data_IF_894504608788
#
_entry.id   IF_894504608788
#
_cell.length_a   1.000
_cell.length_b   1.000
_cell.length_c   1.000
_cell.angle_alpha   90.00
_cell.angle_beta   90.00
_cell.angle_gamma   90.00
#
_symmetry.space_group_name_H-M   'P 1'
#
loop_
_entity.id
_entity.type
_entity.pdbx_description
1 polymer ?
#
# COMPACT_ATOMS: atom_id res chain seq x y z
N UNK A 1 26.14 21.56 -16.70
CA UNK A 1 25.74 21.13 -15.30
C UNK A 1 27.08 20.51 -14.80
N UNK A 2 26.71 21.70 -12.98
CA UNK A 2 27.84 22.00 -12.53
C UNK A 2 27.85 20.93 -11.33
N UNK A 3 29.57 20.89 -10.93
CA UNK A 3 29.37 19.65 -10.25
C UNK A 3 28.61 19.79 -9.01
N UNK A 4 27.62 21.09 -8.57
CA UNK A 4 26.61 21.35 -7.16
C UNK A 4 25.37 20.69 -7.50
N UNK A 5 25.01 21.17 -9.07
CA UNK A 5 24.13 20.38 -9.71
C UNK A 5 23.70 18.65 -9.41
N UNK A 6 24.95 17.77 -9.94
CA UNK A 6 25.01 16.67 -9.58
C UNK A 6 24.89 15.93 -8.17
N UNK A 7 25.36 16.83 -7.21
CA UNK A 7 25.18 16.21 -5.64
C UNK A 7 23.78 16.53 -5.05
N UNK A 8 23.20 17.62 -5.63
CA UNK A 8 21.57 18.08 -5.28
C UNK A 8 20.85 17.09 -5.95
N UNK A 9 21.20 16.34 -7.03
CA UNK A 9 20.24 15.53 -7.71
C UNK A 9 20.46 14.31 -6.77
N UNK A 10 21.87 13.58 -6.58
CA UNK A 10 22.04 12.99 -5.45
C UNK A 10 21.43 12.82 -4.51
N UNK A 11 21.82 14.12 -3.67
CA UNK A 11 20.89 14.39 -2.75
C UNK A 11 19.42 14.02 -2.58
N UNK A 12 19.15 14.29 -3.32
CA UNK A 12 17.37 14.63 -3.50
C UNK A 12 17.42 12.32 -3.64
N UNK A 13 17.92 11.71 -4.65
CA UNK A 13 17.82 10.62 -4.86
C UNK A 13 17.94 9.94 -3.33
N UNK A 14 18.86 10.18 -2.53
CA UNK A 14 18.85 9.82 -1.19
C UNK A 14 17.91 9.86 -0.31
N UNK A 15 17.56 11.06 0.09
CA UNK A 15 16.35 11.67 0.67
C UNK A 15 15.17 10.50 0.23
N UNK A 16 14.60 10.43 -0.78
CA UNK A 16 13.71 9.34 -1.02
C UNK A 16 13.85 8.16 -0.55
N UNK A 17 15.23 7.61 -0.73
CA UNK A 17 15.96 6.17 -0.07
C UNK A 17 15.56 6.35 1.22
N UNK A 18 15.67 7.08 1.98
CA UNK A 18 16.05 7.11 3.53
C UNK A 18 14.59 7.11 3.92
N UNK A 19 14.20 8.42 2.92
CA UNK A 19 12.29 8.18 3.45
C UNK A 19 11.60 7.23 2.85
N UNK A 20 12.25 6.23 2.25
CA UNK A 20 11.73 5.24 1.71
C UNK A 20 11.82 3.90 2.56
N UNK A 21 13.38 3.67 3.34
CA UNK A 21 13.71 2.81 4.28
C UNK A 21 12.39 3.65 5.68
N UNK A 22 12.55 5.20 6.32
CA UNK A 22 12.25 5.52 7.65
C UNK A 22 10.58 5.32 7.24
N UNK A 23 10.18 4.86 6.31
CA UNK A 23 8.51 5.06 5.87
C UNK A 23 8.18 3.32 5.62
N UNK A 24 9.10 2.63 5.28
CA UNK A 24 9.36 1.09 5.47
C UNK A 24 9.45 0.77 6.96
N UNK A 25 10.19 1.37 7.73
CA UNK A 25 10.42 0.97 9.19
C UNK A 25 9.18 1.49 9.72
N UNK A 26 8.16 1.29 9.85
CA UNK A 26 6.89 1.23 10.81
C UNK A 26 7.02 0.42 12.27
N UNK A 27 6.62 0.85 12.91
CA UNK A 27 6.39 0.61 14.41
C UNK A 27 5.85 -0.73 14.44
N UNK A 28 7.10 -1.44 14.47
CA UNK A 28 6.93 -3.09 14.33
C UNK A 28 8.43 -4.46 13.64
N UNK A 29 9.25 -2.82 13.11
CA UNK A 29 10.18 -3.66 12.59
C UNK A 29 11.06 -4.40 13.90
N UNK A 30 11.25 -5.58 13.29
CA UNK A 30 12.28 -6.21 14.68
C UNK A 30 14.07 -5.75 14.40
N UNK A 31 14.90 -5.34 15.35
CA UNK A 31 16.00 -5.12 15.46
C UNK A 31 17.02 -5.75 13.88
N UNK A 32 16.27 -6.79 13.89
CA UNK A 32 16.86 -7.78 12.74
C UNK A 32 16.57 -7.08 11.01
N UNK A 33 15.07 -6.66 11.07
CA UNK A 33 15.03 -5.90 10.00
C UNK A 33 15.67 -4.98 9.74
N UNK A 34 15.93 -3.72 10.48
CA UNK A 34 16.89 -2.41 10.01
C UNK A 34 18.47 -2.81 10.10
N UNK A 35 18.82 -3.99 10.78
CA UNK A 35 20.60 -4.79 10.50
C UNK A 35 20.52 -4.90 8.67
N UNK A 36 19.25 -5.63 8.29
CA UNK A 36 19.42 -6.27 6.94
C UNK A 36 18.80 -5.56 6.05
N UNK A 37 18.06 -3.82 6.44
CA UNK A 37 18.18 -3.05 5.27
C UNK A 37 19.40 -2.44 4.98
N UNK A 38 19.75 -1.95 6.25
CA UNK A 38 21.17 -1.18 6.42
C UNK A 38 22.47 -1.96 5.70
N UNK A 39 22.50 -3.50 6.00
CA UNK A 39 23.32 -4.69 5.13
C UNK A 39 23.22 -4.20 3.46
N UNK A 40 21.94 -4.74 3.01
CA UNK A 40 22.23 -4.41 1.44
C UNK A 40 22.18 -2.98 1.53
N UNK A 41 21.62 -1.77 2.23
CA UNK A 41 22.22 -0.95 1.40
C UNK A 41 23.79 -0.66 1.33
N UNK A 42 24.05 -0.82 2.81
CA UNK A 42 25.97 -1.05 2.20
C UNK A 42 26.78 -1.65 1.32
N UNK A 43 25.75 -2.87 0.96
CA UNK A 43 26.26 -3.67 -0.10
C UNK A 43 26.33 -3.08 -1.14
N UNK A 44 25.26 -2.19 -1.79
CA UNK A 44 24.40 -2.16 -3.10
C UNK A 44 25.25 -0.49 -3.30
N UNK A 45 26.12 0.02 -1.76
CA UNK A 45 26.86 1.19 -2.54
C UNK A 45 28.85 1.11 -1.87
N UNK A 46 29.25 0.17 -2.21
CA UNK A 46 30.31 -0.06 -1.09
C UNK A 46 31.63 0.74 -1.94
N UNK A 47 31.22 1.64 -2.69
CA UNK A 47 32.75 2.28 -3.82
C UNK A 47 32.10 3.59 -3.68
N UNK A 48 31.59 4.28 -2.60
CA UNK A 48 31.74 5.92 -2.55
C UNK A 48 32.18 5.92 -0.50
N UNK A 49 33.14 6.36 -0.25
CA UNK A 49 33.47 7.16 1.24
C UNK A 49 32.41 8.17 1.49
N UNK A 50 32.25 8.90 0.96
CA UNK A 50 31.24 10.53 1.08
C UNK A 50 29.73 9.84 1.15
N UNK A 51 29.08 8.79 0.81
CA UNK A 51 27.95 7.31 1.21
C UNK A 51 28.21 7.47 2.20
N UNK A 52 29.23 6.39 3.11
CA UNK A 52 29.15 6.04 4.46
C UNK A 52 29.40 6.96 5.30
N UNK A 53 30.03 8.33 5.46
CA UNK A 53 29.67 9.54 6.08
C UNK A 53 28.46 9.69 6.34
N UNK A 54 27.87 9.83 4.80
CA UNK A 54 26.42 10.49 5.24
C UNK A 54 25.11 9.19 5.69
N UNK A 55 25.78 7.72 5.46
CA UNK A 55 24.85 6.86 6.25
C UNK A 55 24.84 7.06 7.71
N UNK A 56 26.57 7.27 8.28
CA UNK A 56 27.27 7.35 9.17
C UNK A 56 25.90 8.86 10.40
N UNK A 57 26.27 9.75 9.68
CA UNK A 57 25.47 10.75 10.11
C UNK A 57 23.84 10.81 10.31
N UNK A 58 23.03 9.97 9.61
CA UNK A 58 21.74 9.38 9.27
C UNK A 58 21.18 8.58 10.29
N UNK A 59 22.34 7.79 10.34
CA UNK A 59 22.18 6.66 11.75
C UNK A 59 21.91 6.90 13.08
N UNK A 60 23.15 8.44 13.12
CA UNK A 60 23.22 9.13 14.09
C UNK A 60 21.97 9.88 14.34
N UNK A 61 21.39 10.79 13.73
CA UNK A 61 20.45 11.22 13.80
C UNK A 61 18.93 10.00 14.26
N UNK A 62 18.89 9.19 13.46
CA UNK A 62 18.09 8.54 14.00
C UNK A 62 18.12 7.67 15.46
N UNK A 63 19.17 7.40 15.83
CA UNK A 63 19.32 7.22 17.60
C UNK A 63 19.25 8.01 18.13
N UNK A 64 19.75 9.27 18.16
CA UNK A 64 19.00 10.49 19.12
C UNK A 64 17.82 10.84 19.18
N UNK A 65 16.76 10.94 17.55
CA UNK A 65 15.77 10.68 17.85
C UNK A 65 15.16 9.57 18.41
N UNK A 66 15.40 8.44 18.12
CA UNK A 66 14.80 7.55 19.24
C UNK A 66 15.40 7.64 20.58
N UNK A 67 16.31 8.08 21.45
CA UNK A 67 16.80 8.33 22.69
C UNK A 67 15.46 9.03 23.23
N UNK A 68 15.33 10.50 22.07
CA UNK A 68 14.65 11.63 22.71
C UNK A 68 13.51 11.48 22.84
N UNK A 69 12.61 10.29 21.88
CA UNK A 69 11.46 10.44 22.07
C UNK A 69 10.97 9.20 22.69
N UNK A 70 11.99 8.21 22.39
CA UNK A 70 11.40 6.52 23.03
C UNK A 70 11.85 6.26 24.43
N UNK A 71 13.50 6.94 24.68
CA UNK A 71 14.06 6.48 25.50
C UNK A 71 14.78 4.87 25.32
N UNK A 72 15.05 5.01 23.68
CA UNK A 72 15.79 3.45 23.26
C UNK A 72 16.96 4.02 22.77
N UNK A 73 17.69 3.12 23.36
CA UNK A 73 19.02 3.22 22.34
C UNK A 73 19.54 1.69 21.57
N UNK A 74 20.11 1.95 20.52
CA UNK A 74 20.09 0.87 19.61
C UNK A 74 21.20 -0.09 20.04
N UNK A 75 22.19 0.64 20.58
CA UNK A 75 23.61 -0.20 21.08
C UNK A 75 23.73 -0.85 22.14
N UNK A 76 22.24 -1.73 22.65
CA UNK A 76 22.59 -2.17 24.39
C UNK A 76 21.12 -2.86 24.48
N UNK A 77 21.24 -4.18 24.95
CA UNK A 77 20.46 -5.02 25.43
C UNK A 77 19.77 -3.75 26.48
N UNK A 78 18.46 -4.01 26.73
CA UNK A 78 17.87 -2.75 28.17
C UNK A 78 17.82 -4.17 29.08
N UNK A 79 18.75 -4.14 29.86
CA UNK A 79 18.28 -4.90 31.25
C UNK A 79 17.86 -4.01 32.34
N UNK A 80 16.29 -3.64 31.58
CA UNK A 80 15.43 -2.78 32.60
C UNK A 80 13.89 -3.80 32.89
N UNK A 81 13.86 -3.83 34.34
CA UNK A 81 11.98 -4.81 33.82
C UNK A 81 11.32 -3.61 33.39
N UNK A 82 10.14 -3.90 32.13
CA UNK A 82 9.55 -3.08 31.83
C UNK A 82 8.65 -2.45 33.42
N UNK A 83 7.94 -1.58 33.43
CA UNK A 83 7.36 -1.47 34.41
C UNK A 83 6.07 -2.01 34.24
N UNK A 84 5.44 -2.82 35.14
CA UNK A 84 4.03 -3.56 35.10
C UNK A 84 2.92 -2.31 34.68
N UNK A 85 2.74 -1.46 34.23
CA UNK A 85 2.46 -0.27 34.51
C UNK A 85 2.21 0.33 32.90
N UNK A 86 2.47 -0.15 32.32
CA UNK A 86 2.59 0.60 30.66
C UNK A 86 0.91 -0.12 30.21
N UNK A 87 0.60 1.01 30.09
CA UNK A 87 -1.21 0.81 29.49
C UNK A 87 -0.95 0.66 28.56
N UNK A 88 -1.64 -0.92 27.93
CA UNK A 88 -2.54 -1.35 27.48
C UNK A 88 -2.61 -0.48 25.93
N UNK A 89 -1.46 -0.70 24.83
CA UNK A 89 -0.53 0.49 24.52
C UNK A 89 -2.39 0.82 23.25
N UNK A 90 -2.59 1.76 23.28
CA UNK A 90 -3.62 1.88 22.23
C UNK A 90 -3.23 2.31 21.13
N UNK A 91 -4.55 1.59 20.29
CA UNK A 91 -4.21 0.97 19.28
C UNK A 91 -3.54 2.41 17.92
N UNK A 92 -1.92 1.42 17.53
CA UNK A 92 -1.33 3.13 16.70
C UNK A 92 -2.31 2.93 15.52
N UNK A 93 -2.50 4.27 14.88
CA UNK A 93 -3.39 4.86 14.69
C UNK A 93 -2.07 5.01 13.30
N UNK A 94 -2.01 4.66 12.51
CA UNK A 94 -1.39 4.78 10.97
C UNK A 94 -1.33 6.45 10.57
N UNK A 95 -0.52 6.99 10.61
CA UNK A 95 -0.65 8.48 9.74
C UNK A 95 -1.40 7.90 7.96
N UNK A 96 -2.67 8.96 8.42
CA UNK A 96 -3.43 9.18 6.64
C UNK A 96 -2.28 9.75 5.86
N UNK A 97 -1.95 9.02 5.14
CA UNK A 97 -1.48 9.64 3.96
C UNK A 97 -2.58 9.06 2.72
N UNK A 98 -3.19 9.91 2.05
CA UNK A 98 -4.29 9.49 1.25
C UNK A 98 -3.60 8.99 0.29
N UNK A 99 -4.01 8.16 -0.68
CA UNK A 99 -3.93 7.80 -2.30
C UNK A 99 -4.34 8.98 -2.95
N UNK A 100 -3.41 8.82 -4.48
CA UNK A 100 -3.91 10.08 -4.98
C UNK A 100 -5.14 10.04 -5.32
N UNK A 101 -5.84 11.10 -5.54
CA UNK A 101 -7.43 11.82 -5.35
C UNK A 101 -8.06 10.58 -6.68
N UNK A 102 -7.38 10.48 -7.74
CA UNK A 102 -8.50 9.76 -8.64
C UNK A 102 -8.44 8.10 -8.31
N UNK A 103 -7.16 7.43 -8.04
CA UNK A 103 -6.84 6.16 -7.60
C UNK A 103 -8.25 5.99 -6.07
N UNK A 104 -7.61 6.76 -4.95
CA UNK A 104 -8.53 6.88 -3.79
C UNK A 104 -10.43 7.04 -4.40
N UNK A 105 -10.54 7.63 -4.93
CA UNK A 105 -11.91 7.75 -5.64
C UNK A 105 -12.14 6.40 -6.06
N UNK A 106 -11.14 5.71 -7.16
CA UNK A 106 -11.36 4.58 -7.66
C UNK A 106 -11.69 3.61 -6.79
N UNK A 107 -10.92 3.22 -5.90
CA UNK A 107 -11.08 2.19 -4.85
C UNK A 107 -12.33 2.28 -3.55
N UNK A 108 -12.29 3.86 -3.05
CA UNK A 108 -13.60 4.06 -2.21
C UNK A 108 -14.91 4.16 -2.82
N UNK A 109 -14.72 5.43 -3.91
CA UNK A 109 -16.39 5.35 -4.32
C UNK A 109 -16.93 4.86 -5.30
N UNK A 110 -16.20 4.25 -6.49
CA UNK A 110 -16.02 3.97 -7.46
C UNK A 110 -15.99 5.06 -8.61
N UNK A 111 -16.18 4.57 -10.16
CA UNK A 111 -16.16 6.10 -11.27
C UNK A 111 -17.08 5.04 -11.72
N UNK A 112 -18.44 6.76 -12.18
CA UNK A 112 -19.33 6.45 -13.16
C UNK A 112 -18.55 6.80 -14.60
N UNK A 113 -19.15 5.90 -15.49
CA UNK A 113 -18.57 6.55 -17.23
C UNK A 113 -19.69 6.26 -17.79
N UNK A 114 -21.08 6.79 -18.02
CA UNK A 114 -21.73 6.71 -18.86
C UNK A 114 -22.45 5.62 -18.43
N UNK A 115 -22.55 3.99 -19.03
CA UNK A 115 -23.02 3.35 -18.57
C UNK A 115 -22.18 2.23 -17.67
N UNK A 116 -21.09 2.73 -17.60
CA UNK A 116 -19.89 1.85 -16.94
C UNK A 116 -20.23 2.37 -15.44
N UNK A 117 -20.00 1.13 -14.89
CA UNK A 117 -19.26 1.55 -13.34
C UNK A 117 -18.05 0.74 -13.23
N UNK A 118 -16.77 1.25 -12.90
CA UNK A 118 -15.85 1.29 -12.43
C UNK A 118 -15.27 1.12 -11.31
N UNK A 119 -14.12 0.73 -10.51
CA UNK A 119 -13.72 0.43 -8.91
C UNK A 119 -14.84 0.13 -8.21
N UNK A 120 -14.83 0.32 -7.00
CA UNK A 120 -15.72 0.36 -5.88
C UNK A 120 -14.58 -1.13 -5.38
N UNK A 121 -13.73 -1.27 -4.32
CA UNK A 121 -13.24 -1.95 -4.24
C UNK A 121 -13.08 -2.35 -2.16
N UNK A 122 -13.33 -1.25 -1.77
CA UNK A 122 -13.71 -0.92 -0.61
C UNK A 122 -15.25 -0.53 -0.11
N UNK A 123 -15.97 -1.27 0.95
CA UNK A 123 -16.86 -0.49 1.92
C UNK A 123 -16.34 0.48 2.93
N UNK A 124 -16.36 2.07 3.16
CA UNK A 124 -15.97 2.67 4.12
C UNK A 124 -17.38 2.18 5.52
N UNK A 125 -16.66 1.78 6.51
CA UNK A 125 -17.86 1.43 7.47
C UNK A 125 -18.85 0.66 7.09
N UNK A 126 -19.05 0.17 6.14
CA UNK A 126 -19.84 -1.09 5.21
C UNK A 126 -20.94 0.03 4.76
N UNK A 127 -20.57 0.81 4.54
CA UNK A 127 -21.80 1.86 3.77
C UNK A 127 -21.02 1.75 1.95
N UNK A 128 -22.34 1.70 1.29
CA UNK A 128 -22.02 1.74 -0.22
C UNK A 128 -22.51 3.61 -0.86
N UNK A 129 -21.67 4.04 -1.51
CA UNK A 129 -22.28 5.46 -2.01
C UNK A 129 -23.59 5.10 -2.65
N UNK A 130 -24.14 5.95 -2.29
CA UNK A 130 -25.48 6.89 -3.31
C UNK A 130 -26.20 6.11 -4.32
N UNK A 131 -27.16 5.61 -4.73
CA UNK A 131 -27.32 4.23 -5.16
C UNK A 131 -26.69 3.67 -5.82
N UNK A 132 -26.11 3.18 -4.83
CA UNK A 132 -25.63 1.69 -5.49
C UNK A 132 -26.12 0.69 -3.90
N UNK A 133 -26.08 -0.47 -4.70
CA UNK A 133 -26.49 -1.14 -3.57
C UNK A 133 -25.57 -2.63 -4.13
N UNK A 134 -25.43 -3.77 -2.66
CA UNK A 134 -24.60 -5.09 -3.11
C UNK A 134 -26.04 -6.29 -3.62
N UNK A 135 -25.06 -7.19 -4.17
CA UNK A 135 -26.03 -8.25 -4.63
C UNK A 135 -25.69 -9.56 -4.84
N UNK A 136 -25.77 -10.55 -4.04
CA UNK A 136 -24.84 -12.38 -4.66
C UNK A 136 -23.26 -11.79 -3.38
N UNK A 137 -23.62 -11.42 -2.51
CA UNK A 137 -22.04 -11.52 -1.80
C UNK A 137 -21.74 -13.08 -1.57
N UNK A 138 -20.24 -13.33 -2.31
CA UNK A 138 -19.66 -14.64 -1.74
C UNK A 138 -19.04 -14.58 -0.26
N UNK A 139 -19.13 -15.65 0.38
CA UNK A 139 -18.19 -16.24 1.12
C UNK A 139 -16.66 -15.40 0.66
N UNK A 140 -16.34 -14.95 2.17
CA UNK A 140 -14.97 -14.46 1.87
C UNK A 140 -13.41 -15.23 2.28
N UNK A 141 -12.58 -15.17 1.02
CA UNK A 141 -11.50 -15.98 1.06
C UNK A 141 -10.76 -16.41 2.30
N UNK A 142 -9.81 -16.52 2.33
CA UNK A 142 -8.65 -17.33 3.49
C UNK A 142 -7.86 -16.14 3.61
N UNK A 143 -7.80 -14.63 3.41
CA UNK A 143 -7.52 -13.62 3.45
C UNK A 143 -8.40 -12.53 3.79
N UNK A 144 -9.75 -13.16 3.98
CA UNK A 144 -10.66 -11.93 4.04
C UNK A 144 -11.57 -11.39 3.09
N UNK A 145 -10.71 -11.17 1.50
CA UNK A 145 -11.50 -10.68 0.53
C UNK A 145 -12.10 -11.51 -0.03
N UNK A 146 -13.38 -10.40 -0.63
CA UNK A 146 -14.59 -11.17 -1.12
C UNK A 146 -15.24 -10.81 -1.98
N UNK A 147 -16.18 -11.12 -3.16
CA UNK A 147 -16.57 -10.83 -3.80
C UNK A 147 -18.23 -10.58 -3.82
N UNK A 148 -18.76 -9.55 -4.63
CA UNK A 148 -20.26 -8.96 -4.92
C UNK A 148 -20.45 -8.61 -6.72
N UNK A 149 -21.64 -8.41 -6.60
CA UNK A 149 -22.79 -7.84 -7.58
C UNK A 149 -22.35 -6.57 -6.99
N UNK A 150 -22.18 -5.75 -7.81
CA UNK A 150 -22.65 -4.10 -7.83
C UNK A 150 -23.43 -3.63 -8.63
N UNK A 151 -25.05 -3.34 -7.71
CA UNK A 151 -25.91 -2.63 -8.79
C UNK A 151 -26.01 -1.04 -8.47
N UNK A 152 -27.02 -0.30 -9.62
CA UNK A 152 -27.32 0.68 -9.55
C UNK A 152 -28.56 0.82 -10.21
N UNK A 153 -29.36 1.94 -10.23
CA UNK A 153 -30.56 1.89 -10.40
C UNK A 153 -30.68 3.56 -10.85
N UNK A 154 -30.28 3.46 -12.48
CA UNK A 154 -30.31 4.78 -13.53
C UNK A 154 -32.05 5.56 -12.52
N UNK A 155 -31.84 7.02 -13.05
CA UNK A 155 -33.19 7.54 -13.11
C UNK A 155 -34.35 7.40 -13.95
N UNK A 156 -33.88 6.45 -15.12
CA UNK A 156 -34.64 6.44 -16.24
C UNK A 156 -35.07 4.23 -15.70
N UNK A 157 -34.87 4.05 -14.76
CA UNK A 157 -35.43 3.49 -14.20
C UNK A 157 -34.31 1.49 -14.35
N UNK A 158 -33.70 1.95 -15.39
CA UNK A 158 -32.85 0.97 -15.73
C UNK A 158 -31.95 0.90 -14.85
N UNK A 159 -31.50 -0.62 -14.98
CA UNK A 159 -30.61 -1.50 -13.57
C UNK A 159 -29.19 -1.56 -14.15
N UNK A 160 -28.13 -1.33 -13.82
CA UNK A 160 -26.28 -1.28 -14.15
C UNK A 160 -25.89 -2.59 -13.59
N UNK A 161 -25.67 -3.81 -13.21
CA UNK A 161 -25.14 -4.49 -12.54
C UNK A 161 -23.59 -4.78 -13.08
N UNK A 162 -22.95 -4.66 -12.15
CA UNK A 162 -21.51 -5.06 -12.40
C UNK A 162 -20.91 -6.21 -11.58
N UNK A 163 -20.97 -7.32 -12.04
CA UNK A 163 -20.50 -8.77 -11.80
C UNK A 163 -19.38 -9.19 -10.91
N UNK A 164 -19.10 -9.80 -10.09
CA UNK A 164 -17.79 -10.36 -9.75
C UNK A 164 -16.75 -9.49 -9.42
N UNK A 165 -17.49 -8.56 -8.23
CA UNK A 165 -16.49 -6.99 -8.13
C UNK A 165 -15.72 -7.56 -6.52
N UNK A 166 -14.28 -7.07 -6.89
CA UNK A 166 -13.57 -7.79 -5.18
C UNK A 166 -13.46 -6.69 -4.57
N UNK A 167 -13.54 -7.09 -3.26
CA UNK A 167 -13.23 -6.12 -2.22
C UNK A 167 -12.23 -6.81 -1.39
N UNK A 168 -11.65 -5.47 -0.69
CA UNK A 168 -10.73 -5.73 0.08
C UNK A 168 -11.69 -6.12 1.49
N UNK A 169 -10.89 -6.55 2.97
CA UNK A 169 -10.96 -7.27 3.63
C UNK A 169 -11.91 -6.32 4.44
N UNK A 170 -13.06 -5.97 4.55
CA UNK A 170 -14.58 -5.48 5.49
C UNK A 170 -13.99 -5.04 6.85
N UNK A 171 -12.71 -5.58 7.35
CA UNK A 171 -12.39 -5.07 8.93
C UNK A 171 -11.28 -4.16 8.90
N UNK A 172 -10.45 -3.87 7.28
CA UNK A 172 -9.92 -2.83 6.76
C UNK A 172 -10.21 -1.26 6.61
N UNK A 173 -9.89 -0.33 7.46
CA UNK A 173 -9.89 0.89 7.64
C UNK A 173 -9.41 1.14 6.26
N UNK A 174 -9.67 2.44 5.76
CA UNK A 174 -9.43 3.20 4.27
C UNK A 174 -7.70 3.36 4.77
N UNK A 175 -7.48 3.60 5.66
CA UNK A 175 -6.06 4.12 5.96
C UNK A 175 -5.47 2.69 5.42
N UNK A 176 -5.63 1.77 6.17
CA UNK A 176 -5.10 -0.05 6.00
C UNK A 176 -5.20 0.14 4.41
N UNK A 177 -6.12 0.09 3.85
CA UNK A 177 -5.85 -0.31 2.25
C UNK A 177 -5.27 0.71 1.57
N UNK A 178 -5.23 2.08 1.78
CA UNK A 178 -4.29 3.17 0.92
C UNK A 178 -2.79 2.37 1.38
N UNK A 179 -2.80 2.26 2.78
CA UNK A 179 -1.18 2.17 3.03
C UNK A 179 -0.80 0.52 2.36
N UNK A 180 -1.98 -0.78 2.16
CA UNK A 180 -1.42 -2.26 1.84
C UNK A 180 -1.01 -1.74 0.47
N UNK A 181 -1.91 -0.61 -0.29
CA UNK A 181 -2.02 -0.89 -1.67
C UNK A 181 -0.49 0.32 -2.20
N UNK A 182 0.05 0.88 -1.28
CA UNK A 182 1.54 1.71 -1.67
C UNK A 182 2.31 0.28 -1.09
N UNK A 183 2.44 -0.63 -0.18
CA UNK A 183 3.37 -1.51 0.15
C UNK A 183 3.19 -2.74 -0.95
N UNK A 184 2.44 -3.08 -1.19
CA UNK A 184 2.10 -3.78 -2.05
C UNK A 184 2.66 -3.68 -4.18
N UNK A 185 2.19 -1.50 -3.92
CA UNK A 185 2.92 -1.41 -5.12
C UNK A 185 4.63 -0.97 -5.15
N UNK A 186 5.50 -0.98 -4.07
CA UNK A 186 6.16 -0.44 -3.96
C UNK A 186 6.99 -2.07 -3.58
N UNK A 187 6.54 -3.55 -3.51
CA UNK A 187 6.91 -4.53 -3.88
C UNK A 187 6.63 -5.84 -5.10
N UNK A 188 6.13 -4.50 -6.23
CA UNK A 188 4.95 -5.25 -7.27
C UNK A 188 6.05 -6.19 -8.54
N UNK A 189 5.28 -6.77 -9.43
CA UNK A 189 5.86 -7.66 -9.82
C UNK A 189 5.14 -7.45 -11.24
N UNK A 190 5.64 -7.64 -12.91
CA UNK A 190 4.87 -7.52 -13.42
C UNK A 190 4.02 -9.21 -13.92
N UNK A 191 2.63 -9.17 -13.44
CA UNK A 191 1.81 -10.46 -13.49
C UNK A 191 2.19 -11.09 -15.15
N UNK A 192 2.04 -11.86 -15.55
CA UNK A 192 2.46 -13.10 -16.86
C UNK A 192 1.18 -12.26 -18.10
N UNK A 193 1.27 -11.36 -18.94
CA UNK A 193 0.58 -10.42 -19.66
C UNK A 193 -1.04 -10.74 -20.03
N UNK A 194 -1.91 -9.94 -19.50
CA UNK A 194 -3.16 -10.40 -20.00
C UNK A 194 -3.87 -9.34 -20.34
N UNK A 195 -3.74 -9.13 -21.75
CA UNK A 195 -4.42 -8.23 -22.72
C UNK A 195 -3.36 -7.02 -23.16
N UNK A 196 -4.22 -5.96 -23.54
CA UNK A 196 -3.27 -4.67 -24.01
C UNK A 196 -2.54 -3.92 -24.04
N UNK A 197 -1.16 -4.19 -24.69
CA UNK A 197 0.15 -3.92 -24.57
C UNK A 197 0.38 -2.53 -24.07
N UNK A 198 -0.73 -1.50 -24.26
CA UNK A 198 -1.10 -0.27 -24.21
C UNK A 198 -1.33 0.28 -22.38
N UNK A 199 -1.56 -0.77 -21.46
CA UNK A 199 -2.27 -0.66 -20.50
C UNK A 199 -1.21 -1.48 -18.88
N UNK A 200 -0.04 -1.03 -18.17
CA UNK A 200 0.50 -1.62 -17.87
C UNK A 200 0.17 -1.81 -16.66
N UNK A 201 -0.18 -3.22 -16.43
CA UNK A 201 -0.35 -3.71 -15.21
C UNK A 201 0.84 -4.12 -14.14
N UNK A 202 0.12 -4.41 -12.65
CA UNK A 202 1.25 -4.38 -12.03
C UNK A 202 0.28 -5.25 -10.55
N UNK A 203 1.10 -6.75 -10.29
CA UNK A 203 0.71 -6.87 -8.83
C UNK A 203 1.35 -7.20 -7.52
N UNK A 204 1.20 -6.46 -6.76
CA UNK A 204 2.41 -6.73 -5.22
C UNK A 204 1.05 -7.96 -4.34
N UNK A 205 1.69 -7.54 -3.05
CA UNK A 205 0.81 -8.38 -2.03
C UNK A 205 1.07 -7.59 -0.33
N UNK A 206 0.40 -7.61 0.26
CA UNK A 206 0.18 -7.03 2.12
C UNK A 206 -0.69 -8.11 2.68
N UNK A 207 -0.17 -8.54 3.75
CA UNK A 207 -0.24 -9.68 4.67
C UNK A 207 -1.27 -10.79 4.07
N UNK A 208 -0.71 -11.19 2.95
CA UNK A 208 -1.17 -12.04 2.09
C UNK A 208 -2.36 -12.04 0.99
N UNK A 209 -3.12 -10.34 0.89
CA UNK A 209 -3.84 -10.41 0.20
C UNK A 209 -3.05 -9.78 -1.12
N UNK A 210 -3.38 -10.17 -2.23
CA UNK A 210 -2.64 -9.87 -3.38
C UNK A 210 -3.34 -9.21 -4.03
N UNK A 211 -2.64 -7.71 -4.28
CA UNK A 211 -3.60 -6.90 -4.97
C UNK A 211 -2.70 -6.46 -6.71
N UNK A 212 -3.66 -6.20 -7.20
CA UNK A 212 -3.57 -6.27 -8.64
C UNK A 212 -4.32 -4.65 -9.08
N UNK A 213 -3.30 -3.85 -10.14
CA UNK A 213 -3.94 -2.77 -10.75
C UNK A 213 -3.25 -2.10 -11.86
N UNK A 214 -4.25 -1.40 -12.76
CA UNK A 214 -2.93 -0.50 -13.76
C UNK A 214 -2.26 0.61 -13.38
N UNK A 215 -1.63 1.13 -14.16
CA UNK A 215 -1.16 2.39 -13.95
C UNK A 215 -1.38 3.34 -15.45
N UNK A 216 -0.98 4.41 -15.39
CA UNK A 216 -1.24 5.68 -16.27
C UNK A 216 -0.85 4.62 -17.99
N UNK A 217 -1.90 5.02 -18.66
CA UNK A 217 -1.66 4.44 -19.91
C UNK A 217 -0.16 4.84 -20.95
N UNK A 218 0.77 4.18 -21.43
CA UNK A 218 1.87 4.69 -21.70
C UNK A 218 2.63 4.69 -20.82
N UNK A 219 2.44 4.69 -19.62
CA UNK A 219 3.89 4.49 -18.51
C UNK A 219 4.15 2.66 -18.44
N UNK A 220 5.14 2.44 -18.23
CA UNK A 220 5.59 1.34 -17.48
C UNK A 220 5.18 0.79 -16.25
N UNK A 221 4.55 -0.26 -15.53
CA UNK A 221 4.65 -0.33 -14.19
C UNK A 221 5.93 -0.21 -13.25
N UNK A 222 7.27 -0.79 -14.05
CA UNK A 222 8.19 -0.55 -13.01
C UNK A 222 9.06 0.33 -13.17
N UNK A 223 8.74 1.32 -13.97
CA UNK A 223 9.46 2.58 -13.72
C UNK A 223 8.66 3.72 -12.82
N UNK A 224 7.21 3.12 -13.20
CA UNK A 224 5.76 4.16 -12.31
C UNK A 224 6.61 4.06 -10.86
N UNK A 225 5.56 5.25 -10.66
CA UNK A 225 5.40 5.72 -9.12
C UNK A 225 3.93 5.57 -8.69
N UNK A 226 3.50 5.50 -7.24
CA UNK A 226 2.38 5.30 -6.64
C UNK A 226 1.03 6.41 -6.97
N UNK A 227 1.40 7.57 -7.75
CA UNK A 227 0.96 8.57 -8.02
C UNK A 227 0.44 8.22 -9.62
N UNK A 228 0.95 7.52 -10.21
CA UNK A 228 0.63 7.13 -11.35
C UNK A 228 0.03 5.67 -11.31
N UNK A 229 -0.77 5.18 -10.26
CA UNK A 229 -1.54 3.91 -10.43
C UNK A 229 -3.06 4.83 -10.67
N UNK A 230 -3.83 3.92 -11.25
CA UNK A 230 -5.25 4.63 -11.73
C UNK A 230 -5.93 3.69 -11.06
N UNK A 231 -5.42 2.19 -10.77
CA UNK A 231 -6.78 1.75 -10.13
C UNK A 231 -6.21 0.40 -9.65
N UNK A 232 -6.60 0.11 -8.22
CA UNK A 232 -6.15 -1.10 -7.18
C UNK A 232 -7.04 -2.26 -7.09
N UNK A 233 -7.37 -3.37 -7.13
CA UNK A 233 -8.41 -4.40 -6.60
C UNK A 233 -7.72 -5.67 -5.88
N UNK A 234 -8.12 -5.85 -4.64
CA UNK A 234 -7.61 -7.42 -4.39
C UNK A 234 -8.05 -8.85 -5.42
N UNK A 235 -7.00 -9.65 -5.05
CA UNK A 235 -7.33 -10.57 -5.92
C UNK A 235 -8.28 -11.73 -4.81
N UNK A 236 -9.42 -12.18 -5.23
CA UNK A 236 -10.36 -13.12 -4.52
C UNK A 236 -9.54 -14.61 -4.91
N UNK A 237 -8.97 -15.28 -3.79
CA UNK A 237 -8.28 -16.93 -4.10
C UNK A 237 -9.29 -17.85 -3.73
N UNK A 238 -11.02 -17.87 -3.15
CA UNK A 238 -11.57 -18.57 -3.16
C UNK A 238 -11.75 -19.54 -4.32
N UNK A 239 -12.28 -20.77 -3.71
CA UNK A 239 -12.03 -22.25 -4.77
C UNK A 239 -13.31 -21.94 -5.79
N UNK A 240 -13.29 -22.79 -6.67
CA UNK A 240 -14.38 -23.08 -7.37
C UNK A 240 -15.89 -22.50 -6.96
N UNK A 241 -16.57 -21.62 -7.57
CA UNK A 241 -17.75 -20.90 -7.25
C UNK A 241 -19.07 -21.55 -6.89
N UNK A 242 -19.15 -21.86 -5.89
CA UNK A 242 -20.87 -22.48 -5.25
C UNK A 242 -21.27 -21.41 -4.95
N UNK A 243 -21.64 -20.35 -5.76
CA UNK A 243 -22.73 -19.73 -5.30
C UNK A 243 -23.80 -20.01 -4.19
N UNK A 244 -23.40 -19.59 -3.13
CA UNK A 244 -25.04 -20.38 -2.12
C UNK A 244 -26.34 -19.69 -3.14
N UNK A 245 -26.99 -20.21 -3.72
CA UNK A 245 -28.28 -19.79 -4.11
C UNK A 245 -29.15 -19.45 -2.55
N UNK A 246 -29.07 -18.49 -2.02
CA UNK A 246 -29.65 -17.76 -1.45
C UNK A 246 -31.35 -17.05 -1.99
#
# INVERSE_FOLDING_TARGET
>A
MTHIEKLIIQAADHTDAITAILTSVGAGTTRNDFAVAATRFHQLHRDTPALLDHCAKIQQHIEVWLHKTLGLTLTGRPTYPLPDDIPTAAPFTLPEYPLHNRLDRHVFEGERRGRLISGLHHLHDGALPDGLSLEGRYPNDRNGVWKANVRQVLPNGRILVKSHVTFFPNHWTRAEVAHAIRVAFASRTRPAQQGDDRISTWEGEFRGVRIRGFVTPGLDAMSATTDDVRTAWPLYEGGPERAAQA
#
